data_IF_047783527530
#
_entry.id   IF_047783527530
#
_cell.length_a   1.000
_cell.length_b   1.000
_cell.length_c   1.000
_cell.angle_alpha   90.00
_cell.angle_beta   90.00
_cell.angle_gamma   90.00
#
_symmetry.space_group_name_H-M   'P 1'
#
loop_
_entity.id
_entity.type
_entity.pdbx_description
1 polymer ?
#
# COMPACT_ATOMS: atom_id res chain seq x y z
N UNK A 1 -23.27 -13.81 3.01
CA UNK A 1 -21.82 -13.68 2.57
C UNK A 1 -20.99 -12.59 4.08
N UNK A 2 -20.37 -13.41 4.17
CA UNK A 2 -19.66 -12.51 5.32
C UNK A 2 -18.24 -11.82 5.60
N UNK A 3 -18.55 -11.01 5.65
CA UNK A 3 -17.60 -9.78 6.27
C UNK A 3 -16.70 -9.87 7.20
N UNK A 4 -15.47 -9.82 6.62
CA UNK A 4 -14.62 -9.33 8.22
C UNK A 4 -14.47 -7.91 8.66
N UNK A 5 -15.41 -7.61 9.44
CA UNK A 5 -14.95 -5.84 9.70
C UNK A 5 -14.09 -5.37 10.55
N UNK A 6 -13.00 -4.07 10.32
CA UNK A 6 -12.50 -3.66 11.06
C UNK A 6 -12.74 -2.19 10.74
N UNK A 7 -12.08 -1.17 11.40
CA UNK A 7 -12.29 0.08 12.20
C UNK A 7 -12.44 0.45 10.85
N UNK A 8 -11.02 0.45 10.16
CA UNK A 8 -9.98 1.23 9.41
C UNK A 8 -9.50 0.50 8.48
N UNK A 9 -9.32 0.50 7.36
CA UNK A 9 -8.74 -0.75 6.04
C UNK A 9 -7.78 0.30 5.50
N UNK A 10 -6.60 0.04 5.37
CA UNK A 10 -5.73 1.00 4.04
C UNK A 10 -5.11 -0.25 2.31
N UNK A 11 -5.84 0.68 1.68
CA UNK A 11 -5.58 -0.25 0.51
C UNK A 11 -4.30 0.03 -0.11
N UNK A 12 -3.01 -0.69 -0.32
CA UNK A 12 -1.91 -0.18 -0.61
C UNK A 12 -0.78 -0.34 -0.05
N UNK A 13 0.25 -1.10 -0.38
CA UNK A 13 1.13 -1.19 0.75
C UNK A 13 2.47 -0.69 -0.13
N UNK A 14 2.51 0.55 -0.83
CA UNK A 14 3.54 1.55 -0.68
C UNK A 14 3.95 2.34 0.18
N UNK A 15 4.77 3.58 -0.36
CA UNK A 15 5.07 4.16 1.33
C UNK A 15 3.45 5.26 1.65
N UNK A 16 2.63 5.38 0.77
CA UNK A 16 1.79 6.05 1.57
C UNK A 16 1.00 5.49 1.97
N UNK A 17 0.63 4.33 1.89
CA UNK A 17 -0.13 2.97 2.55
C UNK A 17 0.57 2.96 4.09
N UNK A 18 2.28 2.58 3.82
CA UNK A 18 2.84 2.19 5.18
C UNK A 18 2.65 3.33 5.99
N UNK A 19 2.85 4.69 5.74
CA UNK A 19 2.99 5.77 6.21
C UNK A 19 1.32 5.78 6.82
N UNK A 20 0.55 5.71 6.14
CA UNK A 20 -0.87 6.03 6.51
C UNK A 20 -1.34 4.92 8.22
N UNK A 21 -0.55 3.76 7.64
CA UNK A 21 -0.44 2.67 8.81
C UNK A 21 0.62 3.05 9.80
N UNK A 22 1.06 3.62 10.15
CA UNK A 22 2.10 3.66 11.54
C UNK A 22 0.98 4.72 11.75
N UNK A 23 0.72 6.19 10.89
CA UNK A 23 0.20 7.19 11.96
C UNK A 23 -1.29 6.32 12.82
N UNK A 24 -2.11 5.83 11.52
CA UNK A 24 -3.28 5.26 12.23
C UNK A 24 -3.02 4.57 13.62
N UNK A 25 -2.30 4.03 13.43
CA UNK A 25 -2.19 2.67 14.61
C UNK A 25 -1.40 3.23 15.92
N UNK A 26 -0.99 5.05 15.85
CA UNK A 26 -0.41 5.38 16.66
C UNK A 26 -2.06 6.14 16.87
N UNK A 27 -2.81 6.31 16.35
CA UNK A 27 -4.28 6.66 16.81
C UNK A 27 -4.76 5.94 17.19
N UNK A 28 -5.15 5.13 17.66
CA UNK A 28 -5.13 4.02 18.13
C UNK A 28 -6.41 3.15 17.38
N UNK A 29 -6.12 3.38 16.21
CA UNK A 29 -7.50 3.00 15.14
C UNK A 29 -7.41 1.35 14.66
N UNK A 30 -6.35 1.26 14.93
CA UNK A 30 -5.96 -0.67 14.84
C UNK A 30 -6.09 -0.88 13.51
N UNK A 31 -5.38 -0.24 12.80
CA UNK A 31 -5.93 -0.52 11.38
C UNK A 31 -5.56 -1.81 10.34
N UNK A 32 -6.27 -1.89 9.63
CA UNK A 32 -5.38 -3.27 8.87
C UNK A 32 -4.96 -2.37 7.54
N UNK A 33 -4.33 -3.43 6.88
CA UNK A 33 -3.33 -2.59 5.34
C UNK A 33 -3.30 -4.24 4.26
N UNK A 34 -3.97 -3.91 3.57
CA UNK A 34 -4.31 -5.16 2.46
C UNK A 34 -3.19 -4.56 0.75
N UNK A 35 -2.54 -5.30 1.18
CA UNK A 35 -1.43 -5.37 -0.17
C UNK A 35 -1.46 -4.76 -1.48
N UNK A 36 -2.75 -5.21 -2.16
CA UNK A 36 -2.84 -4.99 -3.61
C UNK A 36 -2.19 -6.47 -3.97
N UNK A 37 -1.96 -6.24 -5.06
CA UNK A 37 -1.16 -7.41 -6.13
C UNK A 37 0.28 -7.20 -6.08
N UNK A 38 1.05 -5.91 -5.80
CA UNK A 38 2.43 -5.57 -5.82
C UNK A 38 2.94 -5.12 -4.31
N UNK A 39 3.05 -6.33 -3.48
CA UNK A 39 3.45 -5.73 -1.86
C UNK A 39 4.31 -4.59 -2.37
N UNK A 40 4.89 -3.45 -1.83
CA UNK A 40 5.26 -2.29 -1.84
C UNK A 40 5.46 -1.79 -3.03
N UNK A 41 4.66 -1.80 -3.96
CA UNK A 41 4.56 -1.23 -5.09
C UNK A 41 5.77 -1.27 -5.99
N UNK A 42 5.63 0.57 -6.55
CA UNK A 42 6.86 0.91 -7.68
C UNK A 42 7.79 0.83 -7.12
N UNK A 43 8.13 0.73 -5.82
CA UNK A 43 9.44 1.02 -4.82
C UNK A 43 10.61 -0.48 -5.15
N UNK A 44 9.65 -1.33 -5.32
CA UNK A 44 10.07 -2.82 -5.40
C UNK A 44 10.95 -3.26 -6.59
N UNK A 45 10.87 -2.32 -7.86
CA UNK A 45 11.50 -2.57 -8.81
C UNK A 45 12.38 -1.49 -8.95
N UNK A 46 13.09 -0.54 -8.15
CA UNK A 46 13.45 0.44 -8.23
C UNK A 46 14.80 0.08 -7.39
N UNK A 47 15.86 0.70 -7.97
CA UNK A 47 17.14 0.22 -7.07
C UNK A 47 17.78 1.33 -6.45
N UNK A 48 18.22 2.47 -6.55
CA UNK A 48 18.49 3.72 -5.99
C UNK A 48 17.35 4.59 -6.13
N UNK A 49 17.41 4.84 -4.47
CA UNK A 49 16.21 5.57 -3.45
C UNK A 49 17.26 6.57 -3.12
N UNK A 50 16.95 8.21 -3.71
CA UNK A 50 17.73 9.64 -3.39
C UNK A 50 16.83 10.42 -2.78
N UNK A 51 15.60 10.34 -2.57
CA UNK A 51 14.39 11.40 -2.19
C UNK A 51 13.90 10.78 -1.18
N UNK A 52 14.11 9.78 -0.42
CA UNK A 52 13.57 9.57 1.02
C UNK A 52 13.95 10.09 1.47
N UNK A 53 13.57 11.50 2.64
CA UNK A 53 14.19 12.06 3.72
C UNK A 53 14.65 11.03 4.71
N UNK A 54 15.82 11.19 5.24
CA UNK A 54 16.26 10.58 6.44
C UNK A 54 17.47 9.52 6.17
N UNK A 55 17.15 9.18 4.55
CA UNK A 55 17.81 7.89 4.10
C UNK A 55 18.30 8.08 2.50
N UNK A 56 19.81 8.72 2.55
CA UNK A 56 20.30 9.13 1.69
C UNK A 56 21.95 7.95 1.10
N UNK A 57 21.68 7.34 1.52
CA UNK A 57 23.13 6.41 1.38
C UNK A 57 23.31 4.95 0.85
N UNK A 58 23.05 4.86 -0.16
CA UNK A 58 22.61 3.88 -1.09
C UNK A 58 21.07 3.23 -0.71
N UNK A 59 20.49 3.48 -0.02
CA UNK A 59 19.26 3.03 0.26
C UNK A 59 18.21 2.56 -0.74
N UNK A 60 18.07 1.45 -0.87
CA UNK A 60 17.72 0.31 -2.45
C UNK A 60 16.05 0.54 -2.23
N UNK A 61 15.16 0.50 -3.07
CA UNK A 61 13.75 0.89 -3.45
C UNK A 61 13.27 -0.94 -2.43
N UNK A 62 13.28 -2.01 -2.66
CA UNK A 62 13.21 -3.23 -1.92
C UNK A 62 13.59 -3.19 -0.83
N UNK A 63 14.95 -2.77 -0.19
CA UNK A 63 15.06 -2.34 1.25
C UNK A 63 14.31 -1.29 1.86
N UNK A 64 13.88 -0.77 1.27
CA UNK A 64 13.04 0.95 1.89
C UNK A 64 11.63 -0.42 2.40
N UNK A 65 10.97 -0.97 1.58
CA UNK A 65 9.66 -0.92 1.04
C UNK A 65 9.55 -2.51 2.50
N UNK A 66 10.95 -3.18 2.59
CA UNK A 66 10.83 -4.07 3.87
C UNK A 66 10.65 -3.18 5.03
N UNK A 67 11.59 -2.35 4.71
CA UNK A 67 11.94 -1.10 6.32
C UNK A 67 10.88 -0.96 6.87
N UNK A 68 10.17 -0.74 5.77
CA UNK A 68 8.53 0.50 5.85
C UNK A 68 7.58 -0.65 6.50
N UNK A 69 7.48 -1.94 5.92
CA UNK A 69 6.95 -3.32 6.16
C UNK A 69 7.25 -3.77 7.82
N UNK A 70 7.96 -3.05 8.37
CA UNK A 70 8.52 -4.01 9.91
C UNK A 70 7.91 -2.52 10.70
N UNK A 71 8.49 -2.08 10.08
CA UNK A 71 7.93 -0.24 11.35
C UNK A 71 6.32 -0.21 11.50
N UNK A 72 5.68 -0.72 10.28
CA UNK A 72 4.55 -0.89 10.62
C UNK A 72 3.83 -2.44 11.24
N UNK A 73 4.86 -3.30 11.05
CA UNK A 73 4.31 -3.78 11.81
C UNK A 73 4.94 -3.98 13.74
N UNK A 74 5.60 -2.71 14.05
CA UNK A 74 6.01 -2.61 15.42
C UNK A 74 4.86 -1.87 15.83
N UNK A 75 4.19 -0.98 15.06
CA UNK A 75 2.98 -1.01 15.45
C UNK A 75 1.82 -1.63 15.50
N UNK A 76 2.12 -3.00 15.20
CA UNK A 76 0.58 -3.69 15.28
C UNK A 76 -0.10 -3.43 14.49
N UNK A 77 0.22 -3.11 12.78
CA UNK A 77 -0.85 -2.79 11.93
C UNK A 77 -0.18 -4.46 11.19
N UNK A 78 -1.30 -4.99 10.96
CA UNK A 78 -1.62 -6.22 10.28
C UNK A 78 -1.46 -5.55 8.70
N UNK A 79 -0.46 -6.08 8.25
CA UNK A 79 -0.28 -6.30 6.70
C UNK A 79 -0.60 -7.62 6.17
N UNK A 80 -1.89 -8.12 5.42
CA UNK A 80 -2.07 -8.84 4.67
C UNK A 80 -2.21 -9.00 3.39
N UNK A 81 -2.09 -9.81 2.71
CA UNK A 81 -2.00 -10.16 0.95
C UNK A 81 -3.21 -10.73 0.52
N UNK A 82 -3.61 -9.39 -0.21
CA UNK A 82 -4.78 -9.50 -0.49
C UNK A 82 -5.36 -8.31 -2.14
N UNK A 83 -5.93 -8.82 -3.11
CA UNK A 83 -5.94 -8.03 -4.08
C UNK A 83 -7.12 -7.39 -4.03
N UNK A 84 -7.50 -6.00 -4.04
CA UNK A 84 -9.06 -5.96 -3.84
C UNK A 84 -9.45 -5.60 -5.36
N UNK A 85 -10.69 -6.00 -5.48
CA UNK A 85 -10.86 -6.31 -7.36
C UNK A 85 -12.31 -5.73 -7.64
N UNK A 86 -12.94 -5.26 -6.21
CA UNK A 86 -14.22 -4.72 -6.20
C UNK A 86 -14.76 -3.66 -5.06
N UNK A 87 -15.36 -2.56 -5.07
CA UNK A 87 -15.66 -2.21 -3.71
C UNK A 87 -17.30 -1.88 -3.98
N UNK A 88 -17.71 -1.94 -2.52
CA UNK A 88 -18.90 -0.85 -2.75
C UNK A 88 -18.82 -0.18 -1.66
N UNK A 89 -18.78 1.12 -2.00
CA UNK A 89 -18.49 2.11 -0.88
C UNK A 89 -19.89 3.44 -0.64
N UNK A 90 -21.15 3.08 -1.57
CA UNK A 90 -22.52 3.16 -0.61
C UNK A 90 -22.96 2.49 0.31
N UNK A 91 -24.08 3.09 0.94
CA UNK A 91 -25.14 2.67 1.95
C UNK A 91 -24.68 1.51 2.74
N UNK A 92 -24.18 2.42 3.89
CA UNK A 92 -23.79 1.36 5.01
C UNK A 92 -22.36 1.32 5.32
N UNK A 93 -21.64 0.15 6.08
CA UNK A 93 -19.97 0.23 6.31
C UNK A 93 -19.24 -0.11 4.47
N UNK A 94 -18.22 0.07 4.44
CA UNK A 94 -17.82 0.19 3.09
C UNK A 94 -17.13 -1.46 2.81
N UNK A 95 -17.40 -1.45 1.66
CA UNK A 95 -17.49 -3.22 1.44
C UNK A 95 -15.98 -3.56 0.29
N UNK A 96 -15.13 -4.35 0.43
CA UNK A 96 -14.29 -4.68 -0.52
C UNK A 96 -13.89 -6.30 -0.24
N UNK A 97 -14.20 -6.51 -1.94
CA UNK A 97 -13.92 -7.71 -2.61
C UNK A 97 -12.37 -8.39 -3.07
N UNK A 98 -11.95 -9.15 -2.34
CA UNK A 98 -10.69 -9.66 -2.86
C UNK A 98 -11.32 -10.98 -2.81
N UNK A 99 -9.77 -11.78 -2.36
CA UNK A 99 -10.23 -13.70 -1.89
C UNK A 99 -10.75 -13.45 -0.79
N UNK A 100 -10.77 -12.37 -0.31
CA UNK A 100 -11.56 -12.47 1.02
C UNK A 100 -12.67 -11.82 1.19
N UNK A 101 -13.52 -11.23 1.94
CA UNK A 101 -14.82 -10.19 1.83
C UNK A 101 -13.91 -9.27 3.07
N UNK A 102 -14.27 -7.94 3.18
CA UNK A 102 -13.51 -7.20 3.77
C UNK A 102 -14.86 -5.93 4.25
N UNK A 103 -15.43 -5.50 5.23
CA UNK A 103 -16.09 -4.55 5.40
C UNK A 103 -15.36 -3.56 6.98
N UNK A 104 -15.79 -2.25 6.46
CA UNK A 104 -14.70 -0.94 7.35
C UNK A 104 -15.47 0.33 7.23
N UNK A 105 -15.53 0.64 8.90
CA UNK A 105 -16.25 2.15 8.78
C UNK A 105 -15.78 3.27 8.15
N UNK A 106 -13.90 3.10 7.55
CA UNK A 106 -13.32 4.22 6.90
C UNK A 106 -12.28 3.03 6.35
N UNK A 107 -12.23 3.93 4.87
CA UNK A 107 -11.44 3.18 3.89
C UNK A 107 -10.19 4.34 3.73
N UNK A 108 -8.53 3.95 3.97
CA UNK A 108 -7.84 4.48 3.08
C UNK A 108 -7.33 4.05 2.20
N UNK A 109 -7.25 5.12 0.66
CA UNK A 109 -6.71 4.47 -0.57
C UNK A 109 -5.94 5.08 -0.77
N UNK A 110 -4.77 3.83 -1.10
CA UNK A 110 -2.80 4.44 -1.57
C UNK A 110 -2.93 3.79 -2.28
N UNK A 111 -3.68 3.40 -3.63
CA UNK A 111 -3.18 1.83 -4.68
C UNK A 111 -2.33 2.25 -5.03
N UNK A 112 -1.24 3.85 -5.31
CA UNK A 112 -0.59 3.89 -6.14
C UNK A 112 -0.72 3.87 -7.80
N UNK A 113 0.13 3.37 -8.49
CA UNK A 113 0.08 3.94 -9.93
C UNK A 113 1.25 2.21 -10.63
N UNK A 114 0.78 1.74 -11.67
CA UNK A 114 1.64 0.96 -12.50
C UNK A 114 2.24 1.33 -13.40
N UNK A 115 3.39 1.23 -13.83
CA UNK A 115 3.96 2.20 -15.29
C UNK A 115 3.11 1.80 -16.42
N UNK A 116 2.58 2.52 -17.37
CA UNK A 116 1.87 2.48 -18.41
C UNK A 116 3.06 2.22 -19.45
N UNK A 117 3.63 1.23 -20.61
CA UNK A 117 3.83 1.35 -21.65
C UNK A 117 3.57 1.47 -22.83
N UNK A 118 3.92 2.32 -23.92
CA UNK A 118 3.43 2.29 -24.70
C UNK A 118 3.15 1.29 -26.41
N UNK A 119 3.97 0.28 -25.84
CA UNK A 119 4.38 -1.21 -27.01
C UNK A 119 5.21 -0.49 -27.65
N UNK A 120 5.92 0.43 -27.94
CA UNK A 120 7.41 0.52 -28.93
C UNK A 120 8.37 0.20 -28.39
N UNK A 121 9.37 -0.46 -29.24
CA UNK A 121 10.22 -0.86 -29.10
C UNK A 121 11.31 0.06 -28.56
N UNK A 122 11.02 1.57 -29.27
CA UNK A 122 12.14 2.52 -28.68
C UNK A 122 11.52 2.98 -27.75
N UNK A 123 10.66 2.93 -27.33
CA UNK A 123 10.02 3.61 -25.86
C UNK A 123 10.75 3.26 -24.63
N UNK A 124 11.40 4.33 -24.27
CA UNK A 124 11.67 4.26 -22.97
C UNK A 124 11.38 5.16 -21.81
N UNK A 125 11.04 4.38 -20.41
CA UNK A 125 10.14 4.56 -19.63
C UNK A 125 10.83 6.02 -19.12
N UNK A 126 10.33 6.96 -19.03
CA UNK A 126 10.74 8.42 -18.32
C UNK A 126 11.90 8.46 -17.32
N UNK A 127 12.98 9.10 -17.15
CA UNK A 127 13.10 9.58 -16.14
C UNK A 127 12.37 9.62 -14.81
N UNK A 128 12.55 8.93 -13.89
CA UNK A 128 11.29 8.86 -12.64
C UNK A 128 12.19 10.46 -12.03
N UNK A 129 11.15 11.20 -11.91
CA UNK A 129 11.58 12.83 -11.43
C UNK A 129 10.33 12.58 -10.44
N UNK A 130 10.18 11.86 -9.69
CA UNK A 130 9.98 12.25 -8.68
C UNK A 130 9.43 12.07 -8.70
#
# INVERSE_FOLDING_TARGET
MEYQHHKLIILGSGPAGYAAGIYAARAGLNPILLTGAEEGGQLTTTTDVENWPGDWDGLQGPELMQRMRKHDEMFDVKVINDHIHETVLADGPLKLHGSQNWSADALIISTGASAQYLGCLLYTSPSPRD
#
